data_IF_027980996087
#
_entry.id   IF_027980996087
#
_cell.length_a   1.000
_cell.length_b   1.000
_cell.length_c   1.000
_cell.angle_alpha   90.00
_cell.angle_beta   90.00
_cell.angle_gamma   90.00
#
_symmetry.space_group_name_H-M   'P 1'
#
loop_
_entity.id
_entity.type
_entity.pdbx_description
1 polymer ?
#
# COMPACT_ATOMS: atom_id res chain seq x y z
N UNK A 1 12.57 -24.01 -5.48
CA UNK A 1 12.35 -22.98 -5.00
C UNK A 1 13.66 -21.41 -5.80
N UNK A 2 13.23 -20.51 -5.96
CA UNK A 2 13.47 -19.62 -6.41
C UNK A 2 14.19 -18.46 -5.59
N UNK A 3 15.34 -18.29 -5.57
CA UNK A 3 15.44 -17.37 -4.33
C UNK A 3 15.35 -15.77 -5.48
N UNK A 4 15.40 -16.02 -6.69
CA UNK A 4 15.31 -14.69 -7.20
C UNK A 4 14.08 -13.96 -7.00
N UNK A 5 13.25 -14.51 -6.86
CA UNK A 5 11.45 -14.43 -6.60
C UNK A 5 11.18 -14.48 -5.54
N UNK A 6 11.95 -14.23 -4.35
CA UNK A 6 11.50 -14.42 -2.76
C UNK A 6 10.52 -13.49 -2.51
N UNK A 7 10.33 -12.11 -3.52
CA UNK A 7 9.28 -11.26 -2.99
C UNK A 7 7.78 -11.94 -3.56
N UNK A 8 6.48 -11.27 -3.41
CA UNK A 8 5.64 -11.68 -3.42
C UNK A 8 4.72 -10.11 -4.50
N UNK A 9 4.31 -9.95 -5.18
CA UNK A 9 3.45 -8.47 -5.75
C UNK A 9 2.61 -7.91 -4.77
N UNK A 10 2.42 -6.61 -4.86
CA UNK A 10 1.83 -5.93 -4.00
C UNK A 10 0.36 -6.64 -3.89
N UNK A 11 -0.25 -7.28 -5.02
CA UNK A 11 -1.52 -7.79 -4.75
C UNK A 11 -1.69 -8.29 -3.54
N UNK A 12 -0.32 -9.11 -3.39
CA UNK A 12 -0.42 -10.67 -2.22
C UNK A 12 -0.67 -10.05 -0.82
N UNK A 13 -0.30 -8.21 -0.18
CA UNK A 13 -0.70 -7.45 0.37
C UNK A 13 -2.22 -7.41 1.02
N UNK A 14 -3.35 -7.22 -0.22
CA UNK A 14 -4.63 -6.92 0.02
C UNK A 14 -5.47 -7.65 0.95
N UNK A 15 -4.93 -8.61 1.61
CA UNK A 15 -5.72 -9.39 2.60
C UNK A 15 -5.22 -8.37 3.70
N UNK A 16 -4.18 -8.90 4.08
CA UNK A 16 -3.64 -8.55 5.00
C UNK A 16 -3.97 -6.84 5.65
N UNK A 17 -3.91 -5.95 4.50
CA UNK A 17 -4.13 -4.17 4.29
C UNK A 17 -5.66 -3.92 4.45
N UNK A 18 -6.09 -5.22 3.97
CA UNK A 18 -7.80 -4.67 3.56
C UNK A 18 -8.38 -4.66 5.48
N UNK A 19 -7.55 -5.28 6.94
CA UNK A 19 -7.86 -5.00 7.74
C UNK A 19 -8.12 -3.54 8.35
N UNK A 20 -7.20 -2.96 7.64
CA UNK A 20 -6.64 -1.29 8.31
C UNK A 20 -7.62 -0.39 6.93
N UNK A 21 -7.41 -1.23 5.52
CA UNK A 21 -7.53 0.03 4.74
C UNK A 21 -9.22 -0.21 4.45
N UNK A 22 -10.37 0.81 4.51
CA UNK A 22 -11.56 0.14 3.97
C UNK A 22 -11.30 0.35 2.22
N UNK A 23 -10.68 0.92 1.71
CA UNK A 23 -10.19 0.63 0.48
C UNK A 23 -8.83 0.05 0.10
N UNK A 24 -9.16 -0.37 -0.97
CA UNK A 24 -8.42 -1.23 -1.43
C UNK A 24 -6.87 -0.49 -1.84
N UNK A 25 -6.04 -0.89 -1.22
CA UNK A 25 -4.68 -0.33 -1.30
C UNK A 25 -4.36 -0.47 -2.49
N UNK A 26 -4.37 -1.65 -2.77
CA UNK A 26 -3.20 -2.45 -3.86
C UNK A 26 -3.65 -1.78 -5.33
N UNK A 27 -4.67 -1.48 -5.17
CA UNK A 27 -4.96 -0.77 -6.50
C UNK A 27 -4.71 1.06 -6.66
N UNK A 28 -3.95 1.65 -5.49
CA UNK A 28 -3.89 2.77 -5.69
C UNK A 28 -2.50 3.19 -6.40
N UNK A 29 -2.19 4.30 -6.37
CA UNK A 29 -0.59 4.73 -6.95
C UNK A 29 0.17 5.14 -6.13
N UNK A 30 1.33 5.29 -5.76
CA UNK A 30 2.16 5.47 -4.39
C UNK A 30 3.21 6.34 -5.43
N UNK A 31 4.04 7.09 -4.25
CA UNK A 31 5.44 7.51 -4.90
C UNK A 31 6.43 7.08 -3.78
N UNK A 32 7.57 6.32 -4.11
CA UNK A 32 8.48 6.25 -3.40
C UNK A 32 9.22 7.27 -2.77
N UNK A 33 9.25 7.20 -1.20
CA UNK A 33 9.82 8.66 -0.79
C UNK A 33 11.54 8.92 -1.11
N UNK A 34 11.90 7.46 -1.32
CA UNK A 34 13.60 7.11 -1.36
C UNK A 34 14.23 7.85 -3.44
N UNK A 35 13.24 7.37 -4.02
CA UNK A 35 13.81 7.43 -5.41
C UNK A 35 12.66 8.19 -6.04
N UNK A 36 11.61 8.52 -5.65
CA UNK A 36 10.73 9.54 -6.49
C UNK A 36 9.79 8.74 -7.12
N UNK A 37 10.32 7.33 -7.70
CA UNK A 37 9.38 6.70 -8.34
C UNK A 37 7.55 6.79 -8.27
N UNK A 38 6.45 6.60 -9.33
CA UNK A 38 5.46 6.54 -9.36
C UNK A 38 5.09 4.66 -9.46
N UNK A 39 3.90 4.57 -9.33
CA UNK A 39 3.27 3.36 -9.42
C UNK A 39 2.01 2.84 -8.27
N UNK A 40 1.76 1.69 -9.29
CA UNK A 40 0.73 0.95 -8.16
C UNK A 40 1.39 0.21 -7.22
N UNK A 41 0.52 0.17 -6.13
CA UNK A 41 1.09 -0.16 -5.21
C UNK A 41 0.81 -1.66 -5.43
N UNK A 42 0.30 -2.48 -6.52
CA UNK A 42 0.16 -4.29 -7.05
C UNK A 42 1.28 -4.20 -7.30
N UNK A 43 2.47 -3.46 -7.61
CA UNK A 43 3.41 -3.61 -8.48
C UNK A 43 4.70 -4.11 -7.64
N UNK A 44 4.75 -3.64 -6.12
CA UNK A 44 5.25 -3.42 -5.09
C UNK A 44 6.23 -5.07 -5.16
N UNK A 45 7.45 -5.30 -4.32
CA UNK A 45 7.64 -6.27 -4.11
C UNK A 45 7.26 -6.72 -2.57
N UNK A 46 6.41 -7.44 -2.24
CA UNK A 46 6.17 -7.58 -0.96
C UNK A 46 6.84 -9.15 -0.41
N UNK A 47 7.43 -8.92 0.56
CA UNK A 47 7.92 -9.80 1.26
C UNK A 47 6.97 -10.21 2.49
N UNK A 48 6.49 -11.31 3.01
CA UNK A 48 5.56 -12.02 3.95
C UNK A 48 6.72 -12.40 4.83
N UNK A 49 6.68 -12.01 6.10
CA UNK A 49 7.52 -12.60 7.19
C UNK A 49 6.97 -12.07 8.84
N UNK A 50 6.63 -13.35 9.06
CA UNK A 50 6.01 -13.76 10.19
C UNK A 50 4.56 -12.98 10.43
N UNK A 51 4.50 -12.40 11.40
CA UNK A 51 3.15 -11.78 12.02
C UNK A 51 2.58 -10.45 10.85
N UNK A 52 3.54 -10.26 10.22
CA UNK A 52 3.69 -9.35 8.85
C UNK A 52 4.32 -9.10 7.89
N UNK A 53 4.23 -8.06 7.09
CA UNK A 53 4.88 -7.80 5.76
C UNK A 53 5.41 -6.58 5.34
N UNK A 54 6.63 -6.64 4.69
CA UNK A 54 7.01 -5.62 4.40
C UNK A 54 7.17 -5.48 3.03
N UNK A 55 6.60 -4.04 2.14
CA UNK A 55 6.94 -3.84 0.63
C UNK A 55 7.82 -2.94 0.83
N UNK A 56 8.52 -3.15 -0.67
CA UNK A 56 9.35 -2.55 -1.33
C UNK A 56 9.36 -2.05 -2.62
N UNK A 57 9.90 -1.11 -2.50
CA UNK A 57 9.96 -0.10 -4.15
C UNK A 57 10.18 -1.24 -5.17
N UNK A 58 9.51 -1.52 -5.87
CA UNK A 58 10.06 -2.36 -7.48
C UNK A 58 10.94 -1.56 -8.12
N UNK A 59 11.47 -0.56 -7.94
CA UNK A 59 12.53 0.17 -8.47
C UNK A 59 13.57 -0.17 -8.04
N UNK A 60 14.06 0.82 -6.34
CA UNK A 60 14.99 0.75 -5.83
C UNK A 60 15.07 -0.12 -4.59
N UNK A 61 14.18 -0.92 -4.11
CA UNK A 61 14.33 -1.72 -3.43
C UNK A 61 13.92 -1.19 -1.75
N UNK A 62 14.06 -0.03 -1.78
CA UNK A 62 13.84 0.91 -0.60
C UNK A 62 12.41 0.43 -0.13
N UNK A 63 11.99 0.46 1.49
CA UNK A 63 11.28 -0.10 2.10
C UNK A 63 10.03 0.59 2.19
N UNK A 64 9.07 0.66 1.30
CA UNK A 64 7.99 1.76 1.43
C UNK A 64 7.20 1.62 2.90
N UNK A 65 6.86 0.33 2.69
CA UNK A 65 5.79 0.44 4.21
C UNK A 65 6.07 -0.94 4.78
N UNK A 66 5.92 -1.12 6.00
CA UNK A 66 5.81 -2.52 6.67
C UNK A 66 4.48 -2.41 7.54
N UNK A 67 3.99 -3.52 7.73
CA UNK A 67 2.96 -3.96 8.61
C UNK A 67 3.32 -5.03 9.79
N UNK A 68 3.39 -4.93 10.81
CA UNK A 68 3.62 -5.74 12.10
C UNK A 68 2.41 -6.06 12.98
N UNK A 69 1.53 -7.20 12.91
CA UNK A 69 0.46 -7.63 13.60
C UNK A 69 0.50 -7.85 15.26
N UNK A 70 -0.01 -7.60 15.71
CA UNK A 70 0.05 -8.13 17.03
C UNK A 70 -1.32 -8.74 17.83
N UNK A 71 -1.47 -9.62 18.61
CA UNK A 71 -2.66 -10.02 18.93
C UNK A 71 -4.19 -8.75 18.85
N UNK A 72 -3.66 -7.84 19.39
CA UNK A 72 -4.65 -7.41 20.11
C UNK A 72 -4.68 -5.72 19.12
N UNK A 73 -4.30 -5.20 18.15
CA UNK A 73 -3.21 -3.99 17.46
C UNK A 73 -2.35 -4.52 16.26
N UNK A 74 -1.68 -3.41 15.36
CA UNK A 74 -1.16 -3.66 14.34
C UNK A 74 -0.46 -2.06 14.63
N UNK A 75 0.60 -2.13 13.60
CA UNK A 75 1.72 -1.46 13.14
C UNK A 75 1.66 -0.83 11.94
N UNK A 76 1.37 0.07 11.41
CA UNK A 76 1.89 0.47 10.28
C UNK A 76 2.78 1.47 10.11
N UNK A 77 3.78 1.19 9.31
CA UNK A 77 4.94 2.38 9.49
C UNK A 77 4.98 2.92 7.81
N UNK A 78 4.75 3.81 7.25
CA UNK A 78 4.43 4.03 5.88
C UNK A 78 5.53 5.15 5.51
N UNK A 79 6.74 5.32 6.40
CA UNK A 79 7.79 6.41 5.81
C UNK A 79 8.51 6.56 4.54
N UNK A 80 8.17 4.98 3.78
CA UNK A 80 8.84 4.72 3.32
C UNK A 80 7.79 5.49 1.37
N UNK A 81 6.24 6.10 1.56
CA UNK A 81 5.46 6.79 0.54
C UNK A 81 5.73 7.97 0.86
N UNK A 82 5.94 8.73 0.03
CA UNK A 82 5.42 9.82 0.00
C UNK A 82 3.83 10.44 -0.04
N UNK A 83 3.15 9.55 -1.13
CA UNK A 83 1.83 10.04 -0.82
C UNK A 83 1.19 8.62 -1.44
N UNK A 84 -0.47 7.93 -1.25
CA UNK A 84 -0.84 7.56 -2.01
C UNK A 84 -1.92 8.07 -2.86
N UNK A 85 -2.32 7.63 -4.02
CA UNK A 85 -3.26 8.37 -4.57
C UNK A 85 -4.52 7.30 -4.71
N UNK A 86 -5.85 7.57 -4.46
CA UNK A 86 -6.82 6.21 -4.70
C UNK A 86 -7.90 7.30 -5.88
N UNK A 87 -8.06 5.93 -6.26
CA UNK A 87 -9.56 6.29 -7.33
C UNK A 87 -10.81 6.23 -6.75
N UNK A 88 -11.16 7.30 -6.71
CA UNK A 88 -12.83 6.81 -6.24
C UNK A 88 -13.52 7.25 -7.09
N UNK A 89 -14.82 6.51 -7.29
CA UNK A 89 -15.94 6.70 -8.30
C UNK A 89 -16.86 8.02 -7.87
N UNK A 90 -16.69 8.53 -8.94
CA UNK A 90 -17.42 9.58 -8.77
C UNK A 90 -18.81 10.04 -8.56
N UNK A 91 -19.41 9.03 -8.73
CA UNK A 91 -20.86 8.68 -8.14
C UNK A 91 -20.74 8.83 -7.10
N UNK A 92 -20.02 8.61 -5.92
CA UNK A 92 -19.86 8.18 -4.76
C UNK A 92 -19.52 9.87 -3.55
N UNK A 93 -18.99 10.72 -4.64
CA UNK A 93 -19.00 11.87 -3.33
C UNK A 93 -20.21 12.45 -3.58
N UNK A 94 -20.06 12.94 -2.20
CA UNK A 94 -20.83 13.43 -2.16
C UNK A 94 -21.06 15.36 -3.05
N UNK A 95 -22.42 15.36 -3.08
CA UNK A 95 -22.50 16.68 -4.19
C UNK A 95 -21.44 18.14 -3.58
N UNK A 96 -21.40 17.68 -2.95
CA UNK A 96 -21.17 18.69 -2.39
C UNK A 96 -21.62 19.33 -2.31
N UNK A 97 -21.20 18.97 -1.94
CA UNK A 97 -21.95 19.55 -1.96
C UNK A 97 -21.59 19.96 -1.44
N UNK A 98 -21.66 20.18 -1.75
CA UNK A 98 -21.42 20.76 -1.08
C UNK A 98 -21.33 21.29 -0.53
N UNK A 99 -21.47 20.56 -1.32
CA UNK A 99 -20.71 21.14 -0.85
C UNK A 99 -20.82 21.45 -0.60
N UNK A 100 -20.84 21.47 -1.18
CA UNK A 100 -20.00 21.33 -1.01
C UNK A 100 -20.35 21.70 -0.99
N UNK A 101 -20.15 21.38 -0.76
CA UNK A 101 -19.69 21.20 -0.84
C UNK A 101 -19.12 21.63 -1.11
N UNK A 102 -19.31 21.75 -0.73
CA UNK A 102 -18.97 21.90 -0.31
C UNK A 102 -18.87 22.28 -0.33
#
# INVERSE_FOLDING_TARGET
>A
MNSDTDYLDGNSAAGELSRIFAIDVTAAEGQCASCGATGRFADAHVYMQGPGLVARCAVCEHVLLRLVNAPNHAWLDMRGVTYFRFYTPESRLPANKDGSGH
#
